data_IF_608877822991
#
_entry.id   IF_608877822991
#
_cell.length_a   1.000
_cell.length_b   1.000
_cell.length_c   1.000
_cell.angle_alpha   90.00
_cell.angle_beta   90.00
_cell.angle_gamma   90.00
#
_symmetry.space_group_name_H-M   'P 1'
#
loop_
_entity.id
_entity.type
_entity.pdbx_description
1 polymer ?
#
# COMPACT_ATOMS: atom_id res chain seq x y z
N UNK A 1 14.50 15.69 -11.81
CA UNK A 1 14.19 14.54 -11.72
C UNK A 1 14.61 13.17 -11.42
N UNK A 2 15.89 12.97 -12.15
CA UNK A 2 17.05 12.23 -12.31
C UNK A 2 17.62 12.24 -10.82
N UNK A 3 18.12 12.80 -9.98
CA UNK A 3 18.13 13.14 -8.85
C UNK A 3 17.12 12.38 -7.97
N UNK A 4 15.96 12.51 -7.94
CA UNK A 4 14.72 11.83 -7.13
C UNK A 4 14.74 10.28 -7.21
N UNK A 5 15.08 9.86 -8.58
CA UNK A 5 14.99 8.30 -8.99
C UNK A 5 16.35 7.79 -8.11
N UNK A 6 17.53 8.13 -8.19
CA UNK A 6 18.34 7.77 -7.42
C UNK A 6 17.91 7.34 -5.81
N UNK A 7 17.23 8.16 -5.23
CA UNK A 7 16.70 7.83 -3.98
C UNK A 7 15.34 7.11 -3.72
N UNK A 8 14.44 6.51 -5.03
CA UNK A 8 13.94 5.62 -5.02
C UNK A 8 14.16 4.30 -4.68
N UNK A 9 13.03 3.91 -3.44
CA UNK A 9 13.28 3.01 -2.89
C UNK A 9 12.67 1.52 -3.75
N UNK A 10 12.03 2.15 -4.38
CA UNK A 10 10.88 0.99 -5.03
C UNK A 10 9.87 1.63 -6.21
N UNK A 11 9.74 0.89 -7.19
CA UNK A 11 8.52 1.26 -8.13
C UNK A 11 7.38 0.44 -7.59
N UNK A 12 7.13 0.76 -7.28
CA UNK A 12 5.11 0.15 -6.71
C UNK A 12 4.25 0.45 -8.15
N UNK A 13 3.24 -0.10 -8.23
CA UNK A 13 2.08 -0.58 -9.12
C UNK A 13 2.22 0.68 -10.64
N UNK A 14 1.82 1.79 -9.97
CA UNK A 14 2.21 3.25 -10.50
C UNK A 14 3.44 4.09 -11.40
N UNK A 15 4.63 3.28 -10.99
CA UNK A 15 5.75 3.35 -11.47
C UNK A 15 6.51 4.46 -11.22
N UNK A 16 5.55 5.78 -10.38
CA UNK A 16 6.36 6.72 -9.82
C UNK A 16 7.43 6.68 -8.84
N UNK A 17 7.56 5.79 -8.03
CA UNK A 17 7.89 5.27 -7.09
C UNK A 17 8.05 5.91 -5.75
N UNK A 18 8.73 5.23 -4.67
CA UNK A 18 8.51 5.40 -3.11
C UNK A 18 9.90 6.03 -2.67
N UNK A 19 9.87 7.10 -1.73
CA UNK A 19 10.79 7.80 -1.65
C UNK A 19 10.59 7.84 0.15
N UNK A 20 11.68 7.03 1.15
CA UNK A 20 11.75 7.34 2.47
C UNK A 20 12.99 7.20 3.04
N UNK A 21 12.76 8.28 4.29
CA UNK A 21 14.21 8.28 4.28
C UNK A 21 15.04 6.88 5.00
N UNK A 22 16.26 6.74 4.72
CA UNK A 22 17.05 5.41 4.74
C UNK A 22 18.32 5.78 5.31
N UNK A 23 18.62 5.50 6.48
CA UNK A 23 19.70 5.35 7.78
C UNK A 23 20.72 4.85 6.67
N UNK A 24 22.19 5.17 7.02
CA UNK A 24 23.40 4.61 7.38
C UNK A 24 23.68 3.11 7.30
N UNK A 25 22.71 2.64 8.12
CA UNK A 25 22.82 1.10 7.86
C UNK A 25 21.36 0.64 7.11
N UNK A 26 20.82 1.23 6.29
CA UNK A 26 19.73 0.68 5.30
C UNK A 26 18.14 0.72 6.04
N UNK A 27 18.21 0.69 7.29
CA UNK A 27 16.80 1.12 7.80
C UNK A 27 16.08 2.20 7.36
N UNK A 28 15.02 1.41 7.41
CA UNK A 28 13.57 2.55 6.54
C UNK A 28 13.09 1.88 5.67
N UNK A 29 13.74 0.76 4.81
CA UNK A 29 12.67 0.23 3.88
C UNK A 29 13.25 -1.11 3.66
N UNK A 30 12.78 -2.14 3.67
CA UNK A 30 12.70 -3.49 2.78
C UNK A 30 11.76 -4.18 1.85
N UNK A 31 12.44 -4.74 1.30
CA UNK A 31 11.27 -5.68 0.11
C UNK A 31 10.41 -6.17 0.30
N UNK A 32 9.12 -6.31 -0.04
CA UNK A 32 7.78 -7.60 -0.32
C UNK A 32 8.68 -8.94 -0.07
N UNK A 33 8.39 -10.01 0.19
CA UNK A 33 8.37 -11.24 -0.05
C UNK A 33 8.26 -11.55 -1.31
N UNK A 34 6.95 -10.70 -2.10
CA UNK A 34 6.96 -10.98 -3.41
C UNK A 34 7.01 -10.13 -4.63
N UNK A 35 7.59 -10.97 -5.58
CA UNK A 35 7.44 -9.05 -6.71
C UNK A 35 6.75 -9.29 -7.17
N UNK A 36 6.54 -7.65 -7.81
CA UNK A 36 5.43 -7.10 -8.40
C UNK A 36 4.06 -8.07 -9.46
N UNK A 37 5.11 -8.59 -10.24
CA UNK A 37 4.56 -10.03 -11.39
C UNK A 37 3.45 -10.85 -10.25
N UNK A 38 4.25 -10.87 -9.88
CA UNK A 38 3.72 -12.13 -7.89
C UNK A 38 2.31 -11.69 -7.37
N UNK A 39 2.44 -10.53 -6.94
CA UNK A 39 1.48 -9.45 -5.93
C UNK A 39 0.30 -9.23 -6.85
N UNK A 40 0.35 -8.84 -8.25
CA UNK A 40 -0.44 -8.63 -8.84
C UNK A 40 -1.40 -9.81 -9.59
N UNK A 41 -0.98 -10.99 -9.54
CA UNK A 41 -1.71 -12.30 -9.85
C UNK A 41 -2.43 -12.58 -8.69
N UNK A 42 -1.91 -12.04 -7.27
CA UNK A 42 -2.24 -12.45 -5.83
C UNK A 42 -4.06 -11.29 -5.64
N UNK A 43 -3.31 -10.35 -6.42
CA UNK A 43 -4.66 -9.42 -6.36
C UNK A 43 -5.89 -9.74 -7.47
N UNK A 44 -5.29 -10.49 -8.53
CA UNK A 44 -6.70 -11.01 -9.49
C UNK A 44 -7.16 -11.97 -8.82
N UNK A 45 -6.03 -13.15 -8.05
CA UNK A 45 -7.14 -14.07 -7.70
C UNK A 45 -8.22 -14.02 -6.36
N UNK A 46 -8.01 -12.59 -5.81
CA UNK A 46 -8.51 -12.16 -4.58
C UNK A 46 -10.15 -11.99 -5.24
N UNK A 47 -9.70 -11.00 -6.40
CA UNK A 47 -10.67 -10.09 -7.26
C UNK A 47 -11.55 -10.96 -7.78
N UNK A 48 -10.88 -12.30 -8.93
CA UNK A 48 -12.22 -12.89 -9.32
C UNK A 48 -12.83 -14.34 -8.70
N UNK A 49 -12.11 -14.26 -7.37
CA UNK A 49 -12.72 -15.41 -6.55
C UNK A 49 -14.52 -15.41 -6.53
N UNK A 50 -14.72 -16.58 -6.62
CA UNK A 50 -16.13 -16.64 -7.04
C UNK A 50 -16.91 -16.71 -5.81
N UNK A 51 -16.31 -16.52 -4.79
CA UNK A 51 -17.17 -16.53 -3.32
C UNK A 51 -16.09 -16.15 -2.70
N UNK A 52 -16.92 -15.67 -1.45
CA UNK A 52 -16.37 -14.88 0.05
C UNK A 52 -15.20 -16.25 0.27
N UNK A 53 -16.01 -17.48 0.51
CA UNK A 53 -14.89 -18.92 1.26
C UNK A 53 -14.06 -18.40 0.40
N UNK A 54 -13.46 -18.60 -0.80
CA UNK A 54 -12.70 -19.06 -2.08
C UNK A 54 -11.33 -17.95 -1.68
N UNK A 55 -12.68 -16.22 -1.54
CA UNK A 55 -11.99 -15.19 -1.53
C UNK A 55 -11.20 -14.94 -0.28
N UNK A 56 -11.49 -15.75 1.21
CA UNK A 56 -10.82 -15.54 2.08
C UNK A 56 -9.63 -16.18 2.03
N UNK A 57 -9.67 -17.56 1.90
CA UNK A 57 -8.29 -18.16 1.49
C UNK A 57 -7.68 -17.63 0.93
N UNK A 58 -7.74 -16.83 -0.57
CA UNK A 58 -7.18 -16.26 -1.75
C UNK A 58 -6.46 -15.06 -0.55
N UNK A 59 -7.19 -14.37 0.32
CA UNK A 59 -5.86 -13.49 1.45
C UNK A 59 -5.08 -13.83 1.66
N UNK A 60 -4.92 -15.26 1.89
CA UNK A 60 -3.65 -15.92 3.53
C UNK A 60 -2.61 -15.13 2.59
N UNK A 61 -2.28 -15.11 1.60
CA UNK A 61 -0.58 -14.29 1.23
C UNK A 61 -1.02 -12.53 1.30
N UNK A 62 -1.90 -12.50 1.61
CA UNK A 62 -1.67 -10.67 2.09
C UNK A 62 -1.44 -10.81 3.66
N UNK A 63 -2.12 -11.76 4.07
CA UNK A 63 -2.28 -11.74 5.55
C UNK A 63 -0.60 -12.19 6.32
N UNK A 64 -0.16 -12.64 5.68
CA UNK A 64 1.05 -13.15 5.79
C UNK A 64 2.10 -12.26 5.65
N UNK A 65 2.17 -11.42 4.64
CA UNK A 65 2.65 -10.08 4.36
C UNK A 65 2.40 -8.75 5.36
N UNK A 66 1.40 -8.79 5.52
CA UNK A 66 0.86 -7.69 6.87
C UNK A 66 1.54 -8.14 8.30
N UNK A 67 1.49 -9.44 8.84
CA UNK A 67 2.21 -9.89 9.58
C UNK A 67 3.99 -9.48 9.92
N UNK A 68 5.41 -9.42 8.46
CA UNK A 68 6.03 -9.25 7.89
C UNK A 68 6.11 -7.55 8.12
N UNK A 69 5.04 -7.09 7.86
CA UNK A 69 4.63 -5.64 7.98
C UNK A 69 4.75 -4.74 9.40
N UNK A 70 4.53 -5.96 10.85
CA UNK A 70 4.22 -5.02 11.61
C UNK A 70 6.12 -5.40 11.86
N UNK A 71 6.27 -6.72 11.42
CA UNK A 71 7.59 -6.55 12.49
C UNK A 71 8.90 -5.63 11.48
N UNK A 72 9.19 -5.24 10.05
CA UNK A 72 9.26 -3.99 9.94
C UNK A 72 8.82 -3.19 10.32
N UNK A 73 7.83 -2.71 10.83
CA UNK A 73 7.06 -1.34 11.53
C UNK A 73 8.02 -1.25 13.11
N UNK A 74 8.20 -2.60 13.56
CA UNK A 74 8.71 -2.42 14.69
C UNK A 74 10.40 -2.42 14.71
N UNK A 75 10.68 -2.55 13.48
CA UNK A 75 11.92 -2.71 13.37
C UNK A 75 12.64 -1.13 12.11
N UNK A 76 11.80 -0.57 12.95
CA UNK A 76 11.65 1.10 11.53
C UNK A 76 11.65 1.21 10.03
N UNK A 77 11.63 -0.01 9.67
CA UNK A 77 11.57 -0.16 8.08
C UNK A 77 10.03 -0.08 7.57
N UNK A 78 9.40 1.27 7.76
CA UNK A 78 8.14 1.65 7.49
C UNK A 78 7.40 2.05 6.13
N UNK A 79 8.51 1.88 5.24
CA UNK A 79 9.08 1.75 3.34
C UNK A 79 7.85 0.23 2.96
N UNK A 80 8.11 -0.56 4.19
CA UNK A 80 7.49 -1.84 3.33
C UNK A 80 5.92 -1.97 3.20
N UNK A 81 5.71 -1.52 4.32
CA UNK A 81 3.53 -1.54 4.69
C UNK A 81 3.41 0.05 3.65
N UNK A 82 4.40 0.90 3.60
CA UNK A 82 4.01 1.86 2.51
C UNK A 82 3.71 1.41 0.99
N UNK A 83 5.15 0.34 0.69
CA UNK A 83 4.63 -0.09 -0.82
C UNK A 83 3.65 -0.73 -0.77
N UNK A 84 3.09 -1.85 -0.32
CA UNK A 84 2.40 -3.13 -0.45
C UNK A 84 0.40 -2.03 -0.15
N UNK A 85 0.81 -1.10 0.89
CA UNK A 85 -0.66 -0.42 1.04
C UNK A 85 -0.43 0.31 -0.55
N UNK A 86 0.03 1.15 -0.90
CA UNK A 86 -0.05 1.17 -2.53
C UNK A 86 -0.28 0.93 -3.76
N UNK A 87 0.49 -0.80 -3.52
CA UNK A 87 -0.32 -1.42 -4.56
C UNK A 87 -1.17 -1.75 -4.41
N UNK A 88 -1.75 -2.19 -3.60
CA UNK A 88 -2.99 -2.68 -3.12
C UNK A 88 -4.09 -1.34 -3.47
N UNK A 89 -3.46 -0.24 -3.04
CA UNK A 89 -4.62 0.82 -3.63
C UNK A 89 -4.45 1.41 -5.37
N UNK A 90 -3.23 0.60 -5.63
CA UNK A 90 -3.62 0.62 -7.40
C UNK A 90 -3.82 -0.44 -7.91
N UNK A 91 -4.28 -1.36 -7.51
CA UNK A 91 -5.28 -2.91 -7.70
C UNK A 91 -6.59 -2.04 -8.27
N UNK A 92 -7.41 -1.04 -7.01
CA UNK A 92 -8.26 -0.68 -7.27
C UNK A 92 -9.69 -1.29 -6.70
N UNK A 93 -9.62 -2.07 -6.42
CA UNK A 93 -10.68 -3.19 -5.91
C UNK A 93 -11.18 -2.55 -4.35
N UNK A 94 -12.55 -2.65 -4.70
CA UNK A 94 -13.27 -2.50 -2.97
C UNK A 94 -12.54 -3.40 -2.28
N UNK A 95 -12.24 -5.16 -2.42
CA UNK A 95 -12.11 -5.73 -1.07
C UNK A 95 -10.59 -5.61 -0.58
N UNK A 96 -9.67 -4.49 -0.86
CA UNK A 96 -8.44 -3.87 -0.41
C UNK A 96 -8.79 -2.50 0.48
N UNK A 97 -9.91 -2.07 0.60
CA UNK A 97 -9.86 -0.93 0.64
C UNK A 97 -9.34 -0.97 2.54
N UNK A 98 -10.39 -1.75 3.40
CA UNK A 98 -10.36 -2.56 4.81
C UNK A 98 -8.36 -2.25 5.05
N UNK A 99 -7.70 -3.13 4.13
CA UNK A 99 -6.24 -3.25 4.45
C UNK A 99 -5.48 -1.84 3.92
N UNK A 100 -5.87 -1.74 2.74
CA UNK A 100 -4.90 0.01 2.77
C UNK A 100 -5.55 1.33 3.82
N UNK A 101 -6.49 1.23 4.26
CA UNK A 101 -6.59 1.71 5.61
C UNK A 101 -6.28 1.34 6.48
N UNK A 102 -5.22 0.32 6.67
CA UNK A 102 -4.68 -0.17 7.72
C UNK A 102 -3.44 0.05 8.09
N UNK A 103 -2.86 0.06 6.58
CA UNK A 103 -1.91 0.17 6.05
C UNK A 103 -0.79 1.34 5.97
N UNK A 104 -1.64 2.30 4.66
CA UNK A 104 -1.43 3.79 4.33
C UNK A 104 -1.40 5.04 5.57
N UNK A 105 -2.38 4.94 6.54
CA UNK A 105 -2.20 5.73 7.25
C UNK A 105 -1.51 5.60 8.40
N UNK A 106 -1.15 4.78 8.62
CA UNK A 106 0.08 4.12 9.97
C UNK A 106 1.45 4.18 8.91
N UNK A 107 1.63 4.04 8.19
CA UNK A 107 2.63 3.83 7.21
C UNK A 107 3.11 5.81 7.44
N UNK A 108 2.14 6.48 6.60
CA UNK A 108 2.20 8.04 6.45
C UNK A 108 2.34 8.43 7.87
N UNK A 109 1.73 8.03 9.11
CA UNK A 109 2.32 8.51 10.43
C UNK A 109 3.33 8.38 11.24
N UNK A 110 3.86 7.14 10.40
CA UNK A 110 5.19 6.64 11.04
C UNK A 110 6.09 7.39 10.27
N UNK A 111 6.04 7.79 8.93
CA UNK A 111 7.01 8.65 8.72
C UNK A 111 6.68 10.22 8.72
N UNK A 112 6.08 10.31 9.68
CA UNK A 112 5.24 12.12 9.80
C UNK A 112 5.10 13.08 8.57
N UNK A 113 4.31 11.79 7.91
CA UNK A 113 3.11 12.94 6.78
C UNK A 113 1.91 12.56 6.73
N UNK A 114 1.74 12.71 8.02
CA UNK A 114 -0.28 12.79 8.50
C UNK A 114 -0.67 13.50 7.35
N UNK A 115 -0.65 14.47 7.28
CA UNK A 115 -1.41 14.91 5.50
C UNK A 115 -2.30 14.22 4.88
N UNK A 116 -0.95 12.50 4.66
CA UNK A 116 -1.31 11.88 3.51
C UNK A 116 -2.21 11.25 4.36
N UNK A 117 -2.14 11.18 5.65
CA UNK A 117 -3.06 10.00 5.92
C UNK A 117 -4.51 10.32 5.88
N UNK A 118 -4.54 11.87 6.22
CA UNK A 118 -5.90 12.25 6.07
C UNK A 118 -6.51 12.18 4.89
N UNK A 119 -5.90 12.44 3.58
CA UNK A 119 -6.22 12.30 2.55
C UNK A 119 -6.53 10.95 2.26
N UNK A 120 -5.80 10.17 2.43
CA UNK A 120 -6.46 8.22 2.05
C UNK A 120 -7.40 7.94 2.77
N UNK A 121 -7.62 8.50 3.97
CA UNK A 121 -8.70 8.13 4.79
C UNK A 121 -10.07 8.85 4.32
N UNK A 122 -9.83 9.88 3.72
CA UNK A 122 -11.18 10.69 3.10
C UNK A 122 -11.59 10.07 1.58
N UNK A 123 -10.26 9.73 1.06
CA UNK A 123 -10.38 8.97 -0.51
C UNK A 123 -11.21 7.95 -0.49
N UNK A 124 -10.88 6.97 0.63
CA UNK A 124 -10.99 5.19 0.83
C UNK A 124 -12.43 5.77 1.40
N UNK A 125 -12.70 6.50 1.88
CA UNK A 125 -14.28 6.78 2.55
C UNK A 125 -15.37 6.90 1.78
N UNK A 126 -14.32 7.68 0.20
CA UNK A 126 -15.66 8.61 -0.47
C UNK A 126 -14.92 8.08 -2.27
N UNK A 127 -14.40 7.00 -2.10
CA UNK A 127 -13.34 6.86 -3.65
C UNK A 127 -14.68 6.67 -4.58
N UNK A 128 -15.12 8.09 -5.17
CA UNK A 128 -16.33 7.63 -6.47
C UNK A 128 -15.06 7.99 -7.32
N UNK A 129 -15.99 7.64 -9.03
CA UNK A 129 -15.38 7.97 -9.90
C UNK A 129 -16.24 9.54 -10.59
N UNK A 130 -16.92 9.98 -10.27
CA UNK A 130 -17.34 11.50 -10.06
C UNK A 130 -16.56 12.21 -9.43
N UNK A 131 -15.94 13.06 -9.99
CA UNK A 131 -14.50 13.99 -9.34
C UNK A 131 -14.58 15.69 -9.05
N UNK A 132 -15.96 15.81 -9.05
CA UNK A 132 -16.09 17.18 -9.20
C UNK A 132 -16.91 17.69 -8.00
N UNK A 133 -16.65 18.13 -6.75
CA UNK A 133 -17.28 18.22 -5.41
C UNK A 133 -18.49 19.62 -5.75
N UNK A 134 -18.09 20.33 -7.15
CA UNK A 134 -19.25 21.56 -7.36
C UNK A 134 -20.98 20.95 -7.21
N UNK A 135 -21.09 20.21 -6.97
CA UNK A 135 -22.35 20.23 -6.71
C UNK A 135 -23.22 19.15 -5.25
N UNK A 136 -22.15 19.28 -4.44
CA UNK A 136 -22.50 18.84 -2.58
C UNK A 136 -22.60 20.69 -2.01
N UNK A 137 -24.36 20.37 -2.28
CA UNK A 137 -24.72 21.50 -1.50
C UNK A 137 -25.63 21.14 -0.32
#
# INVERSE_FOLDING_TARGET
MKERDKKVVTKTFHGAGLVVPVDKNNVGYRELPETNASLKRICKTIVDAPNDDQRLKAFAPIQEMLTFIQFANDECDYGMGYELGIDLFCCGSHYFHKIVGQLLPLAYNLLKRNLFAEIIEAHLANRRKEKVDLLAA
#
